data_IF_101061654056
#
_entry.id   IF_101061654056
#
_cell.length_a   1.000
_cell.length_b   1.000
_cell.length_c   1.000
_cell.angle_alpha   90.00
_cell.angle_beta   90.00
_cell.angle_gamma   90.00
#
_symmetry.space_group_name_H-M   'P 1'
#
loop_
_entity.id
_entity.type
_entity.pdbx_description
1 polymer ?
#
# COMPACT_ATOMS: atom_id res chain seq x y z
N UNK A 1 0.74 28.48 -8.36
CA UNK A 1 0.18 27.67 -7.99
C UNK A 1 0.09 27.38 -6.64
N UNK A 2 -1.33 27.09 -6.25
CA UNK A 2 -1.47 26.86 -4.84
C UNK A 2 -0.84 25.45 -4.53
N UNK A 3 -0.21 25.03 -4.14
CA UNK A 3 0.45 23.93 -3.29
C UNK A 3 -0.40 23.66 -2.72
N UNK A 4 -1.20 22.30 -2.50
CA UNK A 4 -2.02 21.59 -1.77
C UNK A 4 -1.10 21.08 -0.35
N UNK A 5 0.25 21.39 -0.06
CA UNK A 5 1.28 20.67 0.60
C UNK A 5 1.97 22.08 0.92
N UNK A 6 1.93 22.52 2.57
CA UNK A 6 3.06 23.10 3.08
C UNK A 6 4.30 22.91 2.19
N UNK A 7 5.35 23.90 2.14
CA UNK A 7 6.85 23.59 2.02
C UNK A 7 7.62 23.02 2.99
N UNK A 8 6.46 23.62 4.56
CA UNK A 8 7.51 23.24 5.59
C UNK A 8 6.88 21.47 6.23
N UNK A 9 8.38 20.80 6.16
CA UNK A 9 7.46 19.55 7.17
C UNK A 9 7.16 19.62 8.57
N UNK A 10 6.09 19.45 8.75
CA UNK A 10 5.73 18.91 10.18
C UNK A 10 6.58 18.29 11.28
N UNK A 11 7.18 17.21 10.13
CA UNK A 11 7.95 16.14 10.74
C UNK A 11 9.56 15.98 10.73
N UNK A 12 10.11 16.13 11.92
CA UNK A 12 11.73 16.04 11.88
C UNK A 12 12.86 14.95 10.65
N UNK A 13 13.52 15.13 10.54
CA UNK A 13 14.44 14.42 10.40
C UNK A 13 14.28 12.73 10.90
N UNK A 14 14.40 12.84 12.32
CA UNK A 14 14.49 11.73 13.30
C UNK A 14 13.58 11.04 13.13
N UNK A 15 11.82 11.79 12.98
CA UNK A 15 10.62 11.29 13.13
C UNK A 15 10.99 10.23 11.56
N UNK A 16 11.06 10.60 10.74
CA UNK A 16 11.35 9.97 9.19
C UNK A 16 12.43 8.85 9.32
N UNK A 17 13.35 9.17 10.16
CA UNK A 17 14.13 7.88 10.10
C UNK A 17 13.47 6.78 11.32
N UNK A 18 13.09 7.42 11.87
CA UNK A 18 12.39 6.04 12.68
C UNK A 18 10.79 5.55 12.34
N UNK A 19 10.03 5.97 11.59
CA UNK A 19 9.17 5.48 10.54
C UNK A 19 10.25 4.29 9.67
N UNK A 20 10.99 4.93 8.84
CA UNK A 20 11.81 3.96 8.09
C UNK A 20 12.65 2.66 8.86
N UNK A 21 12.86 3.10 9.83
CA UNK A 21 13.68 2.25 10.59
C UNK A 21 12.62 0.82 11.20
N UNK A 22 11.07 1.61 11.54
CA UNK A 22 10.24 1.06 11.75
C UNK A 22 9.67 -0.41 10.42
N UNK A 23 9.47 0.25 9.29
CA UNK A 23 9.36 -0.27 8.19
C UNK A 23 10.12 -1.40 7.43
N UNK A 24 11.84 -1.01 7.97
CA UNK A 24 12.50 -2.01 7.21
C UNK A 24 13.41 -3.03 7.95
N UNK A 25 13.15 -2.20 9.17
CA UNK A 25 14.10 -3.54 10.36
C UNK A 25 12.82 -4.54 11.05
N UNK A 26 11.98 -3.03 12.04
CA UNK A 26 11.18 -4.07 12.79
C UNK A 26 9.67 -4.37 12.69
N UNK A 27 9.49 -4.16 11.56
CA UNK A 27 8.57 -4.67 11.00
C UNK A 27 8.77 -6.48 10.18
N UNK A 28 10.19 -6.52 9.06
CA UNK A 28 10.20 -7.56 8.67
C UNK A 28 11.06 -8.37 9.58
N UNK A 29 11.56 -8.20 10.70
CA UNK A 29 12.30 -8.77 11.75
C UNK A 29 11.25 -9.75 12.36
N UNK A 30 10.01 -8.70 13.39
CA UNK A 30 9.50 -8.86 14.18
C UNK A 30 7.84 -9.36 13.36
N UNK A 31 7.26 -9.03 12.62
CA UNK A 31 6.04 -9.38 12.14
C UNK A 31 6.09 -10.16 11.03
N UNK A 32 6.94 -9.88 9.80
CA UNK A 32 7.14 -10.51 8.61
C UNK A 32 7.71 -12.11 9.13
N UNK A 33 8.58 -12.01 9.73
CA UNK A 33 9.65 -13.44 9.99
C UNK A 33 8.72 -13.92 11.07
N UNK A 34 9.25 -13.76 12.46
CA UNK A 34 9.05 -14.00 13.77
C UNK A 34 7.22 -14.60 14.18
N UNK A 35 6.14 -13.65 13.97
CA UNK A 35 5.28 -13.38 13.69
C UNK A 35 4.50 -14.48 12.80
N UNK A 36 4.96 -14.33 11.70
CA UNK A 36 4.33 -15.33 10.52
C UNK A 36 5.01 -16.37 10.92
N UNK A 37 5.78 -17.18 11.38
CA UNK A 37 6.43 -17.89 11.37
C UNK A 37 5.79 -18.62 12.65
N UNK A 38 5.36 -18.12 14.06
CA UNK A 38 4.69 -18.51 14.69
C UNK A 38 2.85 -18.66 13.96
N UNK A 39 2.17 -18.04 13.75
CA UNK A 39 1.31 -18.22 12.92
C UNK A 39 0.78 -19.45 12.35
N UNK A 40 2.30 -19.73 11.51
CA UNK A 40 1.85 -20.35 10.97
C UNK A 40 2.09 -21.83 11.39
N UNK A 41 3.06 -21.92 12.12
CA UNK A 41 3.03 -23.28 13.31
C UNK A 41 1.92 -23.20 13.88
N UNK A 42 0.62 -22.64 14.24
CA UNK A 42 -0.11 -22.58 14.71
C UNK A 42 -1.26 -23.25 14.25
N UNK A 43 -1.80 -22.54 12.74
CA UNK A 43 -2.49 -22.86 12.07
C UNK A 43 -2.82 -24.01 10.98
N UNK A 44 -1.40 -24.05 10.59
CA UNK A 44 -0.46 -25.11 9.46
C UNK A 44 -1.33 -24.80 8.43
N UNK A 45 -1.42 -23.17 7.75
CA UNK A 45 -2.21 -22.60 6.74
C UNK A 45 -2.05 -21.39 6.47
N UNK A 46 -1.30 -21.57 5.37
CA UNK A 46 -0.33 -20.16 4.90
C UNK A 46 -1.43 -18.39 4.24
N UNK A 47 -2.80 -19.16 4.22
CA UNK A 47 -3.79 -18.04 4.38
C UNK A 47 -4.19 -17.28 5.29
N UNK A 48 -4.54 -18.14 6.36
CA UNK A 48 -5.06 -17.69 7.61
C UNK A 48 -3.61 -17.23 8.55
N UNK A 49 -2.32 -17.81 8.22
CA UNK A 49 -1.22 -17.12 8.89
C UNK A 49 -1.10 -15.69 8.18
N UNK A 50 -0.99 -15.67 6.97
CA UNK A 50 -0.35 -14.49 6.37
C UNK A 50 -1.70 -13.33 6.54
N UNK A 51 -2.97 -13.69 6.01
CA UNK A 51 -4.05 -12.51 6.22
C UNK A 51 -3.88 -12.24 8.59
N UNK A 52 -3.53 -13.03 9.12
CA UNK A 52 -3.02 -12.06 10.08
C UNK A 52 -2.20 -11.80 10.53
N UNK A 53 -1.03 -11.72 9.63
CA UNK A 53 0.12 -11.25 9.73
C UNK A 53 0.03 -9.93 9.22
N UNK A 54 -1.08 -9.61 8.31
CA UNK A 54 -1.68 -8.31 7.42
C UNK A 54 -2.26 -7.91 8.27
N UNK A 55 -3.24 -8.53 9.13
CA UNK A 55 -3.78 -7.69 10.33
C UNK A 55 -2.82 -7.04 11.21
N UNK A 56 -1.67 -7.50 11.66
CA UNK A 56 -0.76 -7.40 12.85
C UNK A 56 -0.29 -6.33 12.44
N UNK A 57 0.28 -6.41 11.10
CA UNK A 57 0.94 -4.97 10.36
C UNK A 57 0.20 -3.97 10.42
N UNK A 58 -1.43 -4.10 9.86
CA UNK A 58 -2.18 -3.27 9.88
C UNK A 58 -2.32 -2.05 11.06
N UNK A 59 -2.19 -3.31 12.60
CA UNK A 59 -2.13 -2.33 13.37
C UNK A 59 -1.30 -1.51 13.92
N UNK A 60 -0.18 -2.55 13.89
CA UNK A 60 1.27 -2.03 14.21
C UNK A 60 1.56 -0.64 13.51
N UNK A 61 1.39 -0.54 12.25
CA UNK A 61 1.72 1.05 11.64
C UNK A 61 0.85 1.89 11.48
N UNK A 62 -0.58 1.79 12.01
CA UNK A 62 -1.58 2.96 12.36
C UNK A 62 -1.38 3.16 14.14
N UNK A 63 -0.79 2.15 14.71
CA UNK A 63 -0.31 3.02 16.02
C UNK A 63 1.01 3.14 15.80
N UNK A 64 2.17 3.29 15.35
CA UNK A 64 3.55 3.49 15.16
C UNK A 64 2.83 5.09 14.46
N UNK A 65 2.01 4.90 13.53
CA UNK A 65 1.92 6.19 12.85
C UNK A 65 0.98 7.25 13.61
N UNK A 66 0.09 6.74 14.87
CA UNK A 66 -0.39 7.67 15.64
C UNK A 66 0.75 7.85 16.64
N UNK A 67 1.18 7.53 17.00
CA UNK A 67 2.62 7.73 18.21
C UNK A 67 3.29 8.57 17.75
N UNK A 68 4.19 7.98 16.94
CA UNK A 68 5.37 8.63 16.22
C UNK A 68 4.93 10.29 15.47
N UNK A 69 3.89 10.32 14.98
CA UNK A 69 3.66 11.19 13.99
C UNK A 69 2.53 12.67 14.17
N UNK A 70 1.47 11.58 14.40
CA UNK A 70 0.44 12.02 15.46
C UNK A 70 0.36 12.60 16.75
N UNK A 71 0.31 12.09 17.86
CA UNK A 71 0.46 12.52 19.35
C UNK A 71 1.77 13.26 19.45
N UNK A 72 3.28 12.76 18.96
CA UNK A 72 4.16 13.53 19.40
C UNK A 72 4.14 15.00 18.68
N UNK A 73 3.21 15.29 17.59
CA UNK A 73 3.37 16.65 17.38
C UNK A 73 2.02 17.13 17.63
N UNK A 74 1.25 16.93 18.15
CA UNK A 74 -0.48 16.95 18.56
C UNK A 74 -0.85 17.86 17.58
N UNK A 75 -0.94 16.88 16.48
CA UNK A 75 -1.79 16.63 15.22
C UNK A 75 -2.97 15.88 15.25
N UNK A 76 -3.48 15.90 13.76
CA UNK A 76 -4.75 14.89 13.62
C UNK A 76 -4.76 14.09 12.30
N UNK A 77 -5.34 13.36 12.29
CA UNK A 77 -5.06 12.62 10.96
C UNK A 77 -5.44 12.78 9.53
N UNK A 78 -5.93 14.09 9.87
CA UNK A 78 -6.24 15.72 8.42
C UNK A 78 -5.11 15.48 8.12
N UNK A 79 -4.00 15.70 9.18
CA UNK A 79 -2.50 16.03 8.38
C UNK A 79 -1.51 15.27 7.97
N UNK A 80 -2.16 14.10 7.82
CA UNK A 80 -2.02 12.39 6.76
C UNK A 80 -2.39 12.35 5.96
N UNK A 81 -4.06 13.34 5.96
CA UNK A 81 -4.31 13.23 4.33
C UNK A 81 -5.80 12.40 4.65
N UNK A 82 -5.88 12.21 5.84
CA UNK A 82 -7.72 11.50 5.43
C UNK A 82 -8.25 12.87 5.95
N UNK A 83 -8.65 13.41 4.75
CA UNK A 83 -9.95 14.61 4.67
C UNK A 83 -10.57 14.02 3.73
N UNK A 84 -11.67 14.89 3.48
CA UNK A 84 -13.35 14.55 2.50
C UNK A 84 -12.02 15.13 1.34
N UNK A 85 -12.68 15.10 -0.03
CA UNK A 85 -12.07 15.26 -1.51
C UNK A 85 -13.42 15.91 -1.96
N UNK A 86 -13.07 16.93 -3.08
CA UNK A 86 -14.12 17.17 -4.16
C UNK A 86 -14.96 16.12 -5.05
N UNK A 87 -15.97 16.30 -5.01
CA UNK A 87 -17.15 15.46 -5.55
C UNK A 87 -17.02 15.21 -7.25
N UNK A 88 -16.10 16.50 -7.36
CA UNK A 88 -15.52 16.44 -9.48
C UNK A 88 -14.31 15.27 -9.44
N UNK A 89 -13.76 14.98 -8.51
CA UNK A 89 -12.92 13.82 -8.03
C UNK A 89 -13.12 12.90 -8.93
N UNK A 90 -14.64 12.62 -8.51
CA UNK A 90 -15.07 10.87 -8.80
C UNK A 90 -14.99 10.01 -10.21
N UNK A 91 -14.84 11.36 -11.15
CA UNK A 91 -15.03 10.72 -12.64
C UNK A 91 -13.36 10.67 -12.68
N UNK A 92 -12.56 11.07 -12.68
CA UNK A 92 -10.72 11.23 -12.65
C UNK A 92 -10.22 10.09 -11.77
N UNK A 93 -10.95 9.42 -10.50
CA UNK A 93 -10.96 8.54 -10.03
C UNK A 93 -11.17 7.02 -10.28
N UNK A 94 -12.18 7.42 -10.87
CA UNK A 94 -12.70 6.01 -12.70
C UNK A 94 -11.82 6.16 -13.43
N UNK A 95 -10.96 7.45 -13.82
CA UNK A 95 -10.27 7.15 -15.25
C UNK A 95 -9.05 6.83 -14.37
N UNK A 96 -8.46 7.44 -13.18
CA UNK A 96 -7.39 6.63 -12.94
C UNK A 96 -6.92 5.11 -12.48
N UNK A 97 -8.37 4.65 -12.24
CA UNK A 97 -8.20 3.33 -11.57
C UNK A 97 -8.41 2.47 -12.79
N UNK A 98 -9.28 2.99 -14.08
CA UNK A 98 -9.29 2.48 -15.47
C UNK A 98 -7.91 2.23 -16.09
N UNK A 99 -7.14 3.24 -15.95
CA UNK A 99 -5.87 3.29 -16.53
C UNK A 99 -4.76 2.40 -15.84
N UNK A 100 -4.66 2.71 -14.29
CA UNK A 100 -4.16 1.52 -13.53
C UNK A 100 -4.55 -0.10 -13.97
N UNK A 101 -5.60 -0.50 -14.17
CA UNK A 101 -5.65 -1.57 -14.43
C UNK A 101 -5.18 -2.31 -16.00
N UNK A 102 -6.00 -0.90 -16.60
CA UNK A 102 -5.31 -1.48 -18.19
C UNK A 102 -3.29 -1.31 -18.10
N UNK A 103 -3.06 -0.07 -17.35
CA UNK A 103 -1.72 0.03 -18.04
C UNK A 103 -0.90 -1.44 -16.82
N UNK A 104 -1.29 -2.31 -15.58
CA UNK A 104 -0.75 -3.07 -14.98
C UNK A 104 -1.01 -4.41 -15.82
N UNK A 105 -2.10 -4.66 -16.52
CA UNK A 105 -2.65 -5.49 -17.16
C UNK A 105 -1.35 -5.68 -18.66
N UNK A 106 -1.45 -4.94 -19.13
CA UNK A 106 -0.14 -4.36 -20.14
C UNK A 106 1.25 -4.79 -19.35
N UNK A 107 1.57 -4.67 -18.27
CA UNK A 107 2.70 -4.85 -17.36
C UNK A 107 3.09 -6.48 -17.67
N UNK A 108 1.87 -6.91 -16.80
CA UNK A 108 1.42 -8.22 -16.69
C UNK A 108 1.80 -9.64 -17.93
N UNK A 109 1.67 -8.66 -18.99
CA UNK A 109 1.95 -10.02 -20.50
C UNK A 109 3.11 -9.44 -20.45
N UNK A 110 3.85 -7.96 -20.64
CA UNK A 110 4.97 -8.03 -21.21
C UNK A 110 5.78 -8.55 -20.00
N UNK A 111 6.01 -8.81 -18.79
CA UNK A 111 6.61 -9.97 -17.93
C UNK A 111 6.36 -11.35 -18.74
N UNK A 112 5.49 -11.89 -18.70
CA UNK A 112 4.64 -12.94 -18.96
C UNK A 112 5.94 -13.37 -20.50
N UNK A 113 5.86 -12.16 -21.33
CA UNK A 113 6.76 -12.50 -23.04
C UNK A 113 8.30 -12.33 -22.15
N UNK A 114 8.89 -11.94 -21.21
CA UNK A 114 9.77 -12.10 -20.75
C UNK A 114 10.27 -13.07 -19.81
N UNK A 115 9.33 -13.92 -19.73
CA UNK A 115 9.55 -15.43 -18.63
C UNK A 115 9.57 -15.01 -17.02
N UNK A 116 8.90 -13.93 -17.09
CA UNK A 116 8.54 -13.69 -15.87
C UNK A 116 7.17 -14.65 -15.18
N UNK A 117 6.92 -15.27 -14.27
CA UNK A 117 4.90 -15.57 -14.46
C UNK A 117 5.11 -15.43 -13.46
N UNK A 118 3.30 -14.65 -13.05
CA UNK A 118 2.80 -14.39 -12.23
C UNK A 118 2.50 -14.75 -10.90
N UNK A 119 2.93 -16.40 -10.82
CA UNK A 119 2.55 -17.03 -9.19
C UNK A 119 3.99 -16.53 -8.39
N UNK A 120 2.88 -16.53 -7.39
CA UNK A 120 4.38 -16.40 -6.18
C UNK A 120 2.88 -17.13 -4.71
N UNK A 121 3.81 -16.92 -3.67
CA UNK A 121 3.25 -17.61 -2.25
C UNK A 121 1.92 -17.38 -2.21
N UNK A 122 1.77 -15.82 -2.69
CA UNK A 122 0.03 -15.52 -2.13
C UNK A 122 -0.87 -15.79 -2.70
N UNK A 123 -0.37 -15.36 -4.05
CA UNK A 123 -1.36 -16.70 -5.23
C UNK A 123 -2.04 -18.05 -5.07
N UNK A 124 -0.51 -18.71 -4.57
CA UNK A 124 -0.70 -20.22 -4.51
C UNK A 124 -1.46 -20.51 -3.29
N UNK A 125 -1.33 -19.67 -2.12
CA UNK A 125 -1.88 -19.88 -0.52
C UNK A 125 -3.53 -20.02 -1.16
N UNK A 126 -3.61 -18.72 -1.78
CA UNK A 126 -5.62 -18.44 -2.16
C UNK A 126 -5.94 -19.63 -2.94
N UNK A 127 -4.85 -19.73 -4.20
CA UNK A 127 -5.59 -21.09 -4.88
C UNK A 127 -5.53 -22.52 -4.50
N UNK A 128 -4.83 -22.75 -3.80
CA UNK A 128 -4.49 -23.93 -2.53
C UNK A 128 -5.93 -24.10 -1.91
N UNK A 129 -6.77 -23.35 -1.23
CA UNK A 129 -8.07 -23.61 -0.68
C UNK A 129 -8.88 -22.47 -1.24
N UNK A 130 -9.59 -22.98 -2.43
CA UNK A 130 -10.63 -21.58 -2.86
C UNK A 130 -12.16 -22.57 -2.58
N UNK A 131 -12.60 -21.46 -1.59
CA UNK A 131 -13.57 -21.28 -0.91
C UNK A 131 -14.11 -20.10 -0.28
N UNK A 132 -15.95 -19.65 -0.51
CA UNK A 132 -16.09 -18.49 -0.02
C UNK A 132 -15.75 -17.86 1.06
N UNK A 133 -15.25 -18.59 1.90
CA UNK A 133 -14.61 -17.91 3.24
C UNK A 133 -13.40 -17.52 2.96
N UNK A 134 -12.32 -18.57 2.17
CA UNK A 134 -11.07 -18.37 1.98
C UNK A 134 -10.94 -16.96 0.95
N UNK A 135 -11.52 -17.02 0.17
CA UNK A 135 -11.73 -15.46 -0.80
C UNK A 135 -12.09 -14.26 -0.27
N UNK A 136 -13.48 -14.30 0.82
CA UNK A 136 -13.87 -13.34 1.66
C UNK A 136 -12.41 -12.84 2.45
N UNK A 137 -11.65 -13.73 3.28
CA UNK A 137 -10.54 -13.03 4.25
C UNK A 137 -9.74 -12.59 3.48
N UNK A 138 -9.38 -12.95 2.29
CA UNK A 138 -8.31 -12.58 1.34
C UNK A 138 -8.27 -10.67 0.78
N UNK A 139 -10.17 -11.16 0.33
CA UNK A 139 -10.61 -10.24 -0.15
C UNK A 139 -10.52 -8.74 0.93
N UNK A 140 -11.11 -9.11 2.10
CA UNK A 140 -11.38 -7.91 3.22
C UNK A 140 -9.57 -7.57 3.55
N UNK A 141 -8.37 -8.71 3.76
CA UNK A 141 -6.95 -8.85 4.03
C UNK A 141 -7.01 -7.35 2.84
N UNK A 142 -6.86 -7.97 1.83
CA UNK A 142 -5.99 -7.20 0.31
C UNK A 142 -6.46 -6.05 -0.05
N UNK A 143 -8.08 -6.24 0.03
CA UNK A 143 -8.51 -5.12 -0.64
C UNK A 143 -9.22 -4.10 0.15
N UNK A 144 -9.25 -3.78 1.55
CA UNK A 144 -9.36 -2.94 2.58
C UNK A 144 -8.82 -3.07 3.93
N UNK A 145 -8.08 -3.82 4.16
CA UNK A 145 -7.25 -3.47 5.66
C UNK A 145 -6.05 -2.86 5.01
N UNK A 146 -4.98 -3.82 3.94
CA UNK A 146 -3.71 -3.46 3.34
C UNK A 146 -3.52 -2.02 3.06
N UNK A 147 -4.85 -1.83 1.83
CA UNK A 147 -4.93 -0.50 1.41
C UNK A 147 -5.10 1.03 1.85
N UNK A 148 -5.53 0.57 3.45
CA UNK A 148 -6.41 1.69 4.24
C UNK A 148 -4.79 2.25 4.92
N UNK A 149 -3.74 1.24 5.84
CA UNK A 149 -2.77 1.46 6.40
C UNK A 149 -1.57 1.70 5.48
N UNK A 150 -1.84 1.54 4.05
CA UNK A 150 -0.64 1.09 3.27
C UNK A 150 -1.00 3.00 2.78
N UNK A 151 -1.79 3.44 2.25
CA UNK A 151 -1.91 4.81 1.86
C UNK A 151 -2.03 5.99 3.01
N UNK A 152 -2.09 5.17 4.15
CA UNK A 152 -1.88 6.71 5.12
C UNK A 152 -0.30 6.51 6.00
N UNK A 153 0.58 5.38 5.16
CA UNK A 153 1.94 5.63 5.84
C UNK A 153 2.54 5.95 4.48
N UNK A 154 2.57 5.18 3.12
CA UNK A 154 2.96 5.58 1.82
C UNK A 154 2.79 7.24 1.26
N UNK A 155 1.17 7.64 1.47
CA UNK A 155 1.25 8.75 0.92
C UNK A 155 1.09 9.58 2.03
N UNK A 156 0.13 9.10 2.95
CA UNK A 156 0.03 10.50 3.97
C UNK A 156 1.52 10.95 4.56
N UNK A 157 2.23 9.55 5.12
CA UNK A 157 3.46 10.48 5.57
C UNK A 157 4.88 10.60 4.59
N UNK A 158 5.27 9.27 4.03
CA UNK A 158 6.40 9.36 3.22
C UNK A 158 6.49 10.46 1.92
N UNK A 159 5.31 10.27 1.26
CA UNK A 159 5.13 11.02 0.17
C UNK A 159 5.11 12.50 0.44
N UNK A 160 4.51 12.64 1.31
CA UNK A 160 4.42 14.64 2.10
C UNK A 160 5.52 14.71 2.58
N UNK A 161 5.92 13.79 3.21
CA UNK A 161 7.28 14.11 3.66
C UNK A 161 8.38 14.64 2.82
N UNK A 162 8.71 13.51 1.64
CA UNK A 162 10.18 14.50 0.23
C UNK A 162 8.97 15.45 -0.67
N UNK A 163 7.82 15.76 -0.34
CA UNK A 163 7.07 16.47 -0.86
C UNK A 163 6.74 18.12 -0.42
N UNK A 164 7.46 18.10 0.95
CA UNK A 164 8.17 19.44 1.34
C UNK A 164 9.46 20.27 0.79
N UNK A 165 10.07 18.71 0.46
CA UNK A 165 11.88 18.80 0.42
C UNK A 165 11.98 18.79 -1.66
N UNK A 166 11.65 18.19 -1.86
CA UNK A 166 11.53 17.52 -3.31
C UNK A 166 10.07 18.55 -4.44
N UNK A 167 10.46 18.21 -5.81
CA UNK A 167 9.71 18.65 -6.51
C UNK A 167 8.47 17.33 -6.49
N UNK A 168 7.07 17.12 -7.17
CA UNK A 168 6.06 16.61 -7.42
C UNK A 168 7.12 15.53 -7.75
N UNK A 169 7.39 15.15 -8.97
CA UNK A 169 8.10 14.04 -9.81
C UNK A 169 9.14 13.10 -8.99
N UNK A 170 10.11 14.08 -8.36
CA UNK A 170 10.74 13.16 -7.32
C UNK A 170 10.39 12.63 -6.16
N UNK A 171 9.18 13.26 -5.70
CA UNK A 171 8.68 12.72 -4.46
C UNK A 171 7.56 11.63 -4.67
N UNK A 172 7.22 11.85 -5.98
CA UNK A 172 6.29 10.23 -6.60
C UNK A 172 7.09 9.13 -6.66
N UNK A 173 8.66 9.55 -7.42
CA UNK A 173 9.47 8.82 -7.37
C UNK A 173 10.09 7.89 -6.43
N UNK A 174 10.24 8.44 -5.17
CA UNK A 174 11.04 7.91 -3.92
C UNK A 174 10.00 7.19 -2.84
N UNK A 175 8.92 7.92 -2.93
CA UNK A 175 7.72 7.36 -2.17
C UNK A 175 7.26 5.86 -2.99
N UNK A 176 6.88 5.68 -4.65
CA UNK A 176 6.87 4.42 -5.20
C UNK A 176 7.94 3.33 -5.40
N UNK A 177 8.81 4.12 -4.72
CA UNK A 177 10.17 3.25 -5.25
C UNK A 177 10.29 2.22 -3.69
N UNK A 178 10.49 3.03 -2.24
CA UNK A 178 9.83 2.70 -1.29
C UNK A 178 8.94 1.77 -1.09
N UNK A 179 7.61 2.37 -1.64
CA UNK A 179 6.56 1.23 -1.50
C UNK A 179 6.81 -0.35 -2.14
N UNK A 180 7.58 -0.24 -3.29
CA UNK A 180 7.57 -1.02 -4.11
C UNK A 180 8.71 -1.78 -3.42
N UNK A 181 9.89 -1.50 -2.56
CA UNK A 181 11.25 -2.21 -2.32
C UNK A 181 10.33 -3.26 -1.09
N UNK A 182 9.25 -2.75 -0.17
CA UNK A 182 9.17 -3.45 0.38
C UNK A 182 7.94 -4.41 0.53
N UNK A 183 7.65 -5.05 -0.85
CA UNK A 183 7.05 -6.02 -1.20
C UNK A 183 8.16 -7.16 -1.91
N UNK A 184 9.40 -6.82 -1.70
CA UNK A 184 10.18 -8.06 -1.80
C UNK A 184 10.33 -8.81 -0.78
N UNK A 185 10.07 -10.56 -0.92
CA UNK A 185 10.96 -10.49 -1.98
C UNK A 185 9.86 -11.36 -3.00
N UNK A 186 8.94 -10.83 -3.33
CA UNK A 186 7.73 -10.92 -4.00
C UNK A 186 8.16 -10.11 -6.10
N UNK A 187 9.05 -10.78 -6.52
CA UNK A 187 9.76 -10.20 -7.38
C UNK A 187 9.23 -9.77 -8.52
N UNK A 188 7.94 -10.61 -9.04
CA UNK A 188 7.12 -10.54 -10.07
C UNK A 188 5.80 -9.43 -9.98
N UNK A 189 5.62 -8.82 -8.79
CA UNK A 189 4.91 -7.91 -8.66
C UNK A 189 5.45 -6.64 -8.26
N UNK A 190 6.54 -6.06 -8.62
CA UNK A 190 7.45 -4.64 -8.34
C UNK A 190 7.29 -4.23 -9.40
N UNK A 191 7.07 -4.28 -11.13
CA UNK A 191 6.79 -3.42 -11.94
C UNK A 191 5.32 -3.21 -11.79
N UNK A 192 4.77 -4.12 -11.13
CA UNK A 192 3.22 -3.26 -11.14
C UNK A 192 2.56 -2.80 -9.74
N UNK A 193 3.47 -2.98 -9.03
CA UNK A 193 3.30 -2.07 -7.75
C UNK A 193 4.32 -0.66 -7.80
N UNK A 194 5.27 -0.29 -8.60
CA UNK A 194 6.06 0.61 -9.14
C UNK A 194 4.75 1.07 -9.71
N UNK A 195 4.60 0.93 -10.65
CA UNK A 195 3.22 1.78 -11.62
C UNK A 195 2.00 2.23 -10.87
N UNK A 196 1.84 1.46 -9.80
CA UNK A 196 0.61 1.59 -8.65
C UNK A 196 1.00 2.62 -7.42
N UNK A 197 1.78 3.17 -7.72
CA UNK A 197 2.35 3.25 -6.72
C UNK A 197 2.99 5.00 -7.24
N UNK A 198 2.88 5.20 -8.18
CA UNK A 198 3.19 6.38 -8.85
C UNK A 198 1.36 6.95 -9.32
N UNK A 199 0.68 6.05 -9.39
CA UNK A 199 -0.89 6.16 -9.94
C UNK A 199 -1.23 7.12 -8.29
N UNK A 200 -1.04 6.20 -7.31
CA UNK A 200 -1.71 6.61 -5.90
C UNK A 200 -0.74 7.88 -5.60
N UNK A 201 0.15 8.54 -5.50
CA UNK A 201 1.24 9.42 -5.45
C UNK A 201 0.51 10.36 -6.32
N UNK A 202 0.16 10.49 -7.29
CA UNK A 202 -0.42 10.91 -8.25
C UNK A 202 -1.67 11.73 -7.70
N UNK A 203 -2.78 10.63 -7.57
CA UNK A 203 -4.27 10.78 -7.18
C UNK A 203 -4.15 12.08 -5.72
N UNK A 204 -2.93 11.09 -4.59
CA UNK A 204 -3.00 11.94 -3.57
C UNK A 204 -2.23 13.54 -4.05
N UNK A 205 -1.45 13.87 -4.89
CA UNK A 205 -1.10 15.04 -5.22
C UNK A 205 -2.13 16.03 -5.80
N UNK A 206 -3.20 15.54 -6.76
CA UNK A 206 -4.08 16.06 -7.34
C UNK A 206 -5.37 16.64 -6.55
N UNK A 207 -5.59 15.42 -5.55
CA UNK A 207 -7.12 15.59 -5.03
C UNK A 207 -6.61 16.29 -3.48
N UNK A 208 -5.21 16.31 -2.52
CA UNK A 208 -4.50 16.61 -1.53
C UNK A 208 -5.44 15.49 -0.49
N UNK A 209 -6.53 14.27 -0.37
CA UNK A 209 -6.49 13.14 0.05
C UNK A 209 -6.58 12.30 -0.53
N UNK A 210 -5.72 11.13 1.13
CA UNK A 210 -5.20 9.87 0.85
C UNK A 210 -6.48 8.99 -0.10
N UNK A 211 -8.16 9.20 0.53
CA UNK A 211 -9.29 8.47 0.24
C UNK A 211 -9.37 7.95 -1.39
N UNK A 212 -9.04 8.80 -2.45
CA UNK A 212 -9.41 8.63 -3.50
C UNK A 212 -8.06 7.37 -4.18
N UNK A 213 -7.19 8.08 -3.59
CA UNK A 213 -5.81 6.79 -3.33
C UNK A 213 -6.41 4.90 -2.78
N UNK A 214 -6.89 5.42 -1.80
CA UNK A 214 -7.88 4.11 -1.29
C UNK A 214 -8.33 3.21 -1.54
N UNK A 215 -9.52 4.40 -2.25
CA UNK A 215 -10.31 3.96 -3.11
C UNK A 215 -9.76 2.87 -4.48
N UNK A 216 -9.22 3.82 -5.29
CA UNK A 216 -8.22 3.24 -6.32
C UNK A 216 -7.20 1.79 -6.22
N UNK A 217 -6.54 1.86 -5.06
CA UNK A 217 -6.16 1.16 -4.45
C UNK A 217 -6.76 -0.38 -4.28
N UNK A 218 -7.83 -0.29 -3.50
CA UNK A 218 -8.84 -1.07 -2.99
C UNK A 218 -9.63 -1.72 -4.14
N UNK A 219 -9.75 -1.12 -4.95
CA UNK A 219 -10.74 -1.84 -6.26
C UNK A 219 -9.32 -2.51 -6.76
N UNK A 220 -8.59 -2.26 -7.46
CA UNK A 220 -7.69 -2.58 -7.98
C UNK A 220 -7.48 -4.38 -7.35
N UNK A 221 -6.32 -4.41 -5.83
CA UNK A 221 -6.60 -4.90 -5.51
C UNK A 221 -7.84 -6.85 -4.98
N UNK A 222 -9.39 -5.78 -5.56
CA UNK A 222 -10.14 -6.60 -4.83
C UNK A 222 -10.25 -7.03 -6.38
N UNK A 223 -10.51 -6.23 -7.44
CA UNK A 223 -10.16 -6.85 -8.86
C UNK A 223 -9.13 -8.27 -8.87
N UNK A 224 -7.98 -8.04 -8.21
CA UNK A 224 -6.87 -9.05 -8.54
C UNK A 224 -7.34 -10.48 -7.72
N UNK A 225 -7.64 -10.46 -6.08
CA UNK A 225 -8.44 -11.19 -5.61
C UNK A 225 -9.44 -11.95 -6.50
N UNK A 226 -10.47 -11.49 -6.87
CA UNK A 226 -11.10 -11.92 -7.76
C UNK A 226 -10.85 -12.47 -9.18
N UNK A 227 -10.24 -12.19 -9.58
CA UNK A 227 -9.46 -12.80 -10.75
C UNK A 227 -8.79 -13.93 -10.34
N UNK A 228 -7.77 -14.05 -9.30
CA UNK A 228 -7.49 -15.36 -9.15
C UNK A 228 -7.94 -16.38 -8.57
N UNK A 229 -9.20 -15.83 -8.25
CA UNK A 229 -10.47 -16.48 -7.35
C UNK A 229 -11.35 -17.45 -8.33
N UNK A 230 -11.42 -16.55 -9.75
CA UNK A 230 -12.14 -17.62 -10.94
C UNK A 230 -11.88 -17.45 -12.18
N UNK A 231 -10.19 -17.44 -12.32
CA UNK A 231 -9.53 -18.46 -13.21
C UNK A 231 -9.01 -19.67 -12.70
#
# INVERSE_FOLDING_TARGET
MNTLFSKESRWSIQTFLLILMFVFIIVPIFIENWAQDLLQRLFQNDLYAGTLTGLIMAIAFTVALYYITIKSYGLNWQSLGLKSFAKSYWLPIIGWTFFLIVGSGLLVILMDLFGVGVENKKTASLTAELNGFTILIAFISAAIVSPIYEEILYRGFIYKWFRTKCNIGLSMLISSTIFTVVHLPTYNTLPVNFFSGLIFAWTYEKTGSIYPAMIIHSVFNGLAILLIAFT
#
